data_IF_989618493640
#
_entry.id   IF_989618493640
#
_cell.length_a   1.000
_cell.length_b   1.000
_cell.length_c   1.000
_cell.angle_alpha   90.00
_cell.angle_beta   90.00
_cell.angle_gamma   90.00
#
_symmetry.space_group_name_H-M   'P 1'
#
loop_
_entity.id
_entity.type
_entity.pdbx_description
1 polymer ?
#
# COMPACT_ATOMS: atom_id res chain seq x y z
N UNK A 1 -3.86 -56.04 -52.13
CA UNK A 1 -3.81 -54.77 -51.58
C UNK A 1 -3.54 -54.49 -50.37
N UNK A 2 -2.26 -53.45 -49.56
CA UNK A 2 -1.76 -53.51 -48.48
C UNK A 2 -2.48 -52.32 -47.84
N UNK A 3 -3.25 -52.16 -46.89
CA UNK A 3 -3.60 -50.47 -46.61
C UNK A 3 -2.53 -50.25 -45.54
N UNK A 4 -2.02 -49.32 -44.99
CA UNK A 4 -0.81 -48.77 -44.43
C UNK A 4 -1.63 -47.56 -43.47
N UNK A 5 -2.33 -48.38 -42.12
CA UNK A 5 -3.02 -47.41 -41.26
C UNK A 5 -2.03 -46.18 -40.69
N UNK A 6 -2.16 -45.17 -40.56
CA UNK A 6 -1.34 -43.55 -40.18
C UNK A 6 -2.59 -42.94 -38.88
N UNK A 7 -1.55 -43.06 -37.71
CA UNK A 7 -1.92 -42.87 -36.68
C UNK A 7 -1.68 -41.25 -36.52
N UNK A 8 -2.59 -39.92 -36.91
CA UNK A 8 -1.98 -38.84 -36.23
C UNK A 8 -2.22 -38.74 -34.54
N UNK A 9 -1.25 -38.43 -34.22
CA UNK A 9 -1.00 -37.81 -32.49
C UNK A 9 -1.48 -36.75 -32.83
N UNK A 10 -2.39 -36.43 -32.37
CA UNK A 10 -2.90 -35.06 -31.78
C UNK A 10 -2.47 -34.34 -30.28
N UNK A 11 -1.39 -33.15 -30.53
CA UNK A 11 -1.02 -33.40 -28.93
C UNK A 11 -1.44 -31.60 -28.51
N UNK A 12 -2.35 -32.03 -27.84
CA UNK A 12 -3.59 -30.85 -26.93
C UNK A 12 -2.11 -30.01 -26.74
N UNK A 13 -1.39 -28.87 -26.75
CA UNK A 13 -1.32 -28.03 -25.81
C UNK A 13 -2.11 -27.16 -24.94
N UNK A 14 -2.27 -27.60 -23.51
CA UNK A 14 -2.86 -26.87 -22.65
C UNK A 14 -1.68 -25.61 -22.11
N UNK A 15 -2.20 -24.29 -22.94
CA UNK A 15 -1.79 -23.06 -22.48
C UNK A 15 -1.97 -22.88 -21.12
N UNK A 16 -1.23 -22.83 -19.94
CA UNK A 16 -1.26 -22.19 -18.46
C UNK A 16 -1.94 -21.20 -18.67
N UNK A 17 -3.00 -21.03 -18.17
CA UNK A 17 -3.85 -19.65 -17.93
C UNK A 17 -2.85 -19.07 -16.64
N UNK A 18 -1.90 -18.40 -16.83
CA UNK A 18 -1.57 -17.31 -14.92
C UNK A 18 -2.64 -16.96 -14.92
N UNK A 19 -3.21 -17.12 -13.76
CA UNK A 19 -3.80 -16.98 -13.12
C UNK A 19 -3.18 -15.71 -11.95
N UNK A 20 -3.35 -14.66 -11.96
CA UNK A 20 -2.83 -13.45 -10.90
C UNK A 20 -3.00 -13.81 -10.21
N UNK A 21 -2.34 -14.94 -9.19
CA UNK A 21 -2.24 -14.98 -7.69
C UNK A 21 -2.64 -13.65 -6.96
N UNK A 22 -3.91 -13.50 -6.32
CA UNK A 22 -3.85 -12.24 -5.29
C UNK A 22 -2.96 -12.67 -4.48
N UNK A 23 -1.70 -11.56 -3.67
CA UNK A 23 -1.27 -11.53 -2.68
C UNK A 23 -2.15 -10.67 -1.72
N UNK A 24 -2.57 -11.48 -0.29
CA UNK A 24 -3.02 -11.16 0.65
C UNK A 24 -1.64 -10.98 2.10
N UNK A 25 -1.93 -10.11 2.57
CA UNK A 25 -1.40 -10.13 4.10
C UNK A 25 -2.87 -9.86 4.89
N UNK A 26 -3.12 -10.99 5.80
CA UNK A 26 -4.08 -10.52 6.74
C UNK A 26 -3.29 -10.92 7.97
N UNK A 27 -3.78 -9.85 8.97
CA UNK A 27 -3.28 -9.85 10.47
C UNK A 27 -4.10 -11.28 11.05
N UNK A 28 -3.39 -12.14 12.21
CA UNK A 28 -4.05 -13.33 13.00
C UNK A 28 -3.92 -13.37 14.12
N UNK A 29 -3.19 -12.31 14.62
CA UNK A 29 -2.99 -12.00 16.12
C UNK A 29 -1.37 -11.90 16.21
N UNK A 30 -1.26 -11.25 17.75
CA UNK A 30 -0.04 -11.25 18.31
C UNK A 30 1.26 -12.40 18.30
N UNK A 31 2.23 -11.66 18.06
CA UNK A 31 3.45 -12.60 18.52
C UNK A 31 4.55 -12.96 17.12
N UNK A 32 3.66 -12.53 15.68
CA UNK A 32 4.95 -12.83 14.53
C UNK A 32 4.49 -11.61 13.21
N UNK A 33 4.12 -10.76 13.93
CA UNK A 33 3.70 -9.58 13.30
C UNK A 33 4.67 -9.30 12.70
N UNK A 34 5.96 -8.72 12.38
CA UNK A 34 6.75 -8.43 11.51
C UNK A 34 7.50 -9.84 10.05
N UNK A 35 7.20 -10.96 11.31
CA UNK A 35 7.56 -12.13 10.60
C UNK A 35 7.12 -12.93 9.15
N UNK A 36 5.27 -12.50 9.69
CA UNK A 36 4.02 -12.64 8.82
C UNK A 36 4.24 -11.77 7.54
N UNK A 37 4.35 -10.06 7.86
CA UNK A 37 4.49 -8.81 6.89
C UNK A 37 5.59 -9.93 6.18
N UNK A 38 7.08 -9.96 6.11
CA UNK A 38 7.59 -10.19 5.81
C UNK A 38 7.80 -11.58 4.91
N UNK A 39 7.23 -12.80 5.52
CA UNK A 39 6.48 -13.98 4.90
C UNK A 39 5.93 -13.78 3.41
N UNK A 40 5.16 -12.34 3.25
CA UNK A 40 3.93 -12.03 2.66
C UNK A 40 4.95 -11.08 1.51
N UNK A 41 5.55 -10.42 1.99
CA UNK A 41 5.80 -8.71 0.81
C UNK A 41 7.45 -8.88 0.43
N UNK A 42 8.61 -9.95 1.50
CA UNK A 42 9.83 -9.86 1.48
C UNK A 42 10.33 -10.98 1.93
N UNK A 43 9.84 -12.68 1.75
CA UNK A 43 10.57 -13.64 2.25
C UNK A 43 11.90 -13.65 2.28
N UNK A 44 12.68 -13.90 3.52
CA UNK A 44 13.69 -13.94 3.25
C UNK A 44 14.80 -12.55 3.50
N UNK A 45 13.98 -11.33 3.52
CA UNK A 45 14.16 -10.14 3.71
C UNK A 45 13.31 -9.20 4.72
N UNK A 46 13.55 -7.87 4.90
CA UNK A 46 12.59 -7.34 5.55
C UNK A 46 11.82 -6.29 5.09
N UNK A 47 10.40 -6.46 4.95
CA UNK A 47 9.75 -5.79 4.42
C UNK A 47 9.17 -4.12 5.76
N UNK A 48 9.81 -4.54 6.63
CA UNK A 48 9.27 -3.41 7.62
C UNK A 48 10.36 -2.48 7.57
N UNK A 49 9.66 -1.32 7.92
CA UNK A 49 10.73 0.05 8.52
C UNK A 49 10.04 0.55 9.32
N UNK A 50 11.57 0.77 10.31
CA UNK A 50 10.89 0.83 11.73
C UNK A 50 11.58 2.20 12.49
N UNK A 51 11.95 3.12 13.57
CA UNK A 51 12.86 3.55 14.03
C UNK A 51 12.89 2.94 15.94
N UNK A 52 13.13 1.47 15.63
CA UNK A 52 13.39 0.82 16.56
C UNK A 52 14.84 1.38 17.46
N UNK A 53 15.36 1.30 16.66
CA UNK A 53 16.88 1.78 16.89
C UNK A 53 17.16 2.76 17.91
N UNK A 54 16.41 3.91 17.87
CA UNK A 54 16.27 5.00 19.08
C UNK A 54 15.70 4.64 20.43
N UNK A 55 14.87 3.61 20.44
CA UNK A 55 14.21 3.49 22.04
C UNK A 55 13.72 1.69 21.66
N UNK A 56 14.99 0.66 21.98
CA UNK A 56 14.54 0.05 22.08
C UNK A 56 13.53 -0.70 22.92
N UNK A 57 13.54 0.19 23.91
CA UNK A 57 12.67 -0.50 25.12
C UNK A 57 10.88 -0.39 25.00
N UNK A 58 10.79 0.60 23.84
CA UNK A 58 9.22 0.28 23.33
C UNK A 58 8.76 -0.97 22.75
N UNK A 59 9.76 -1.54 21.95
CA UNK A 59 9.67 -2.61 21.36
C UNK A 59 8.93 -2.24 19.69
N UNK A 60 7.82 -3.05 18.95
CA UNK A 60 7.63 -3.21 17.59
C UNK A 60 6.74 -2.03 17.33
N UNK A 61 7.10 -1.07 16.95
CA UNK A 61 5.96 -0.10 16.03
C UNK A 61 5.04 -0.59 14.84
N UNK A 62 4.77 -1.89 14.92
CA UNK A 62 3.87 -2.50 14.37
C UNK A 62 3.07 -3.68 15.11
N UNK A 63 1.90 -3.69 15.66
CA UNK A 63 1.54 -4.77 16.26
C UNK A 63 0.11 -4.96 15.66
N UNK A 64 -0.16 -6.39 16.00
CA UNK A 64 -1.44 -7.07 15.74
C UNK A 64 -2.70 -6.61 16.95
N UNK A 65 -3.43 -5.86 16.60
CA UNK A 65 -4.46 -5.70 17.24
C UNK A 65 -6.22 -6.36 17.40
N UNK A 66 -6.88 -6.22 18.56
CA UNK A 66 -8.31 -7.20 18.06
C UNK A 66 -8.89 -5.81 17.88
N UNK A 67 -9.65 -5.79 16.58
CA UNK A 67 -10.57 -4.32 16.37
C UNK A 67 -12.27 -4.95 16.85
N UNK A 68 -12.50 -4.32 17.49
CA UNK A 68 -14.47 -4.91 18.17
C UNK A 68 -15.14 -4.81 16.16
N UNK A 69 -15.23 -3.35 15.99
CA UNK A 69 -15.54 -2.97 15.08
C UNK A 69 -15.80 -3.89 13.52
N UNK A 70 -14.35 -4.56 13.61
CA UNK A 70 -14.79 -5.62 12.50
C UNK A 70 -14.12 -6.71 12.89
N UNK A 71 -14.31 -7.25 14.24
CA UNK A 71 -14.31 -8.53 14.65
C UNK A 71 -12.83 -9.11 13.90
N UNK A 72 -12.04 -8.51 13.57
CA UNK A 72 -10.91 -9.06 13.63
C UNK A 72 -9.63 -8.47 13.88
N UNK A 73 -8.66 -9.18 13.50
CA UNK A 73 -7.03 -8.41 14.20
C UNK A 73 -6.80 -7.32 12.80
N UNK A 74 -6.33 -6.39 13.48
CA UNK A 74 -5.35 -5.04 12.64
C UNK A 74 -4.23 -4.77 12.75
N UNK A 75 -3.46 -4.73 11.93
CA UNK A 75 -2.00 -3.69 11.73
C UNK A 75 -1.78 -2.43 12.87
N UNK A 76 -1.77 -1.91 13.88
CA UNK A 76 -1.70 -1.16 14.66
C UNK A 76 -0.28 -0.49 14.18
N UNK A 77 -0.20 0.89 13.89
CA UNK A 77 0.77 1.22 13.52
C UNK A 77 1.47 2.40 14.78
N UNK A 78 2.37 2.21 15.89
CA UNK A 78 2.66 3.56 16.22
C UNK A 78 3.76 4.53 15.89
N UNK A 79 3.42 5.63 16.38
CA UNK A 79 4.52 6.45 15.44
C UNK A 79 4.50 7.68 16.96
N UNK A 80 5.78 7.64 17.70
CA UNK A 80 5.78 9.21 18.23
C UNK A 80 6.76 10.21 18.00
N UNK A 81 6.01 11.73 18.26
CA UNK A 81 6.66 12.81 18.09
C UNK A 81 8.29 12.96 18.53
N UNK A 82 8.47 12.12 18.99
CA UNK A 82 9.96 11.72 20.05
C UNK A 82 10.05 10.59 20.80
N UNK A 83 11.06 9.73 20.33
CA UNK A 83 12.16 9.93 19.68
C UNK A 83 12.19 9.59 18.37
N UNK A 84 11.13 8.57 17.67
CA UNK A 84 11.14 8.50 16.27
C UNK A 84 11.79 8.80 15.24
N UNK A 85 12.76 8.23 14.29
CA UNK A 85 13.20 8.88 13.05
C UNK A 85 13.27 8.23 12.04
N UNK A 86 14.06 7.97 10.92
CA UNK A 86 14.20 7.33 9.70
C UNK A 86 14.77 6.16 9.84
N UNK A 87 14.98 5.64 10.40
CA UNK A 87 15.62 4.08 10.53
C UNK A 87 16.71 3.93 11.36
N UNK A 88 17.24 5.07 12.53
CA UNK A 88 18.92 6.03 12.29
C UNK A 88 19.49 6.07 11.40
N UNK A 89 18.76 6.32 10.15
CA UNK A 89 19.56 6.48 9.17
C UNK A 89 19.05 8.50 8.45
N UNK A 90 18.15 9.12 8.41
CA UNK A 90 17.56 10.25 8.55
C UNK A 90 16.99 10.91 10.00
N UNK A 91 17.26 11.85 9.94
CA UNK A 91 16.77 12.84 11.40
C UNK A 91 15.75 13.88 10.88
N UNK A 92 15.39 14.29 9.72
CA UNK A 92 14.44 15.03 9.35
C UNK A 92 13.08 14.38 9.28
N UNK A 93 13.22 13.28 9.25
CA UNK A 93 11.52 12.70 9.32
C UNK A 93 11.31 11.24 10.27
N UNK A 94 10.21 10.83 10.17
CA UNK A 94 9.91 9.45 10.56
C UNK A 94 9.33 8.18 10.27
N UNK A 95 9.29 7.43 9.95
CA UNK A 95 9.03 6.36 9.25
C UNK A 95 9.02 5.05 10.22
N UNK A 96 7.57 4.77 10.25
CA UNK A 96 7.31 3.31 10.46
C UNK A 96 6.05 2.99 9.00
N UNK A 97 6.67 1.64 8.44
CA UNK A 97 6.06 1.15 7.13
C UNK A 97 6.51 0.05 7.14
N UNK A 98 5.25 -0.89 6.03
CA UNK A 98 5.60 -1.60 5.25
C UNK A 98 5.51 -1.91 4.03
N UNK A 99 6.62 -1.97 2.64
CA UNK A 99 7.13 -1.68 1.80
C UNK A 99 6.59 -3.31 1.05
N UNK A 100 6.67 -3.04 -0.64
CA UNK A 100 7.34 -3.93 -1.50
C UNK A 100 8.21 -2.90 -2.10
N UNK A 101 9.05 -3.78 -2.55
CA UNK A 101 11.08 -3.47 -3.05
C UNK A 101 11.64 -4.20 -3.85
N UNK A 102 12.77 -3.88 -4.50
CA UNK A 102 13.26 -4.52 -5.21
C UNK A 102 13.62 -6.34 -4.67
N UNK A 103 13.80 -6.70 -3.72
CA UNK A 103 13.76 -8.03 -2.46
C UNK A 103 12.17 -8.71 -2.85
N UNK A 104 11.49 -7.88 -2.89
CA UNK A 104 10.27 -8.40 -3.43
C UNK A 104 9.85 -9.22 -4.17
N UNK A 105 8.97 -10.51 -3.89
CA UNK A 105 8.62 -11.15 -5.22
C UNK A 105 7.94 -10.86 -6.12
N UNK A 106 8.21 -11.14 -7.65
CA UNK A 106 8.07 -10.70 -8.74
C UNK A 106 6.41 -10.09 -8.79
N UNK A 107 5.98 -11.01 -8.41
CA UNK A 107 4.44 -10.72 -8.64
C UNK A 107 3.77 -9.33 -7.72
N UNK A 108 4.74 -8.97 -7.03
CA UNK A 108 4.36 -7.56 -5.97
C UNK A 108 4.99 -6.43 -7.15
N UNK A 109 5.67 -6.46 -7.77
CA UNK A 109 6.03 -5.50 -8.74
C UNK A 109 5.69 -5.49 -9.84
N UNK A 110 4.81 -3.95 -10.34
CA UNK A 110 4.34 -3.39 -11.18
C UNK A 110 5.33 -3.18 -12.58
N UNK A 111 4.70 -3.41 -13.63
CA UNK A 111 5.90 -3.54 -15.09
C UNK A 111 4.70 -2.95 -16.01
N UNK A 112 5.46 -2.03 -16.62
CA UNK A 112 5.07 -1.40 -18.00
C UNK A 112 3.94 -2.00 -18.73
N UNK A 113 2.96 -1.89 -18.88
CA UNK A 113 2.02 -2.37 -19.49
C UNK A 113 0.80 -3.03 -18.55
N UNK A 114 1.23 -3.44 -17.59
CA UNK A 114 0.43 -3.75 -16.52
C UNK A 114 -0.82 -3.10 -15.98
N UNK A 115 -1.86 -3.80 -15.32
CA UNK A 115 -2.66 -3.49 -14.64
C UNK A 115 -2.35 -3.70 -13.09
N UNK A 116 -1.56 -2.77 -12.31
CA UNK A 116 -2.11 -3.28 -10.94
C UNK A 116 -2.99 -2.72 -9.68
N UNK A 117 -3.78 -3.50 -9.00
CA UNK A 117 -4.85 -3.51 -8.19
C UNK A 117 -4.51 -3.45 -6.67
N UNK A 118 -4.21 -2.61 -6.16
CA UNK A 118 -4.67 -2.51 -4.59
C UNK A 118 -6.01 -2.40 -4.11
N UNK A 119 -6.22 -3.29 -2.88
CA UNK A 119 -7.30 -3.21 -1.87
C UNK A 119 -6.79 -3.39 -0.41
N UNK A 120 -7.28 -2.51 0.11
CA UNK A 120 -6.59 -2.18 1.34
C UNK A 120 -7.98 -1.44 2.30
N UNK A 121 -7.46 -1.92 3.70
CA UNK A 121 -8.94 -1.28 4.98
C UNK A 121 -7.87 -0.50 5.46
N UNK A 122 -8.30 0.60 5.93
CA UNK A 122 -7.48 1.34 7.27
C UNK A 122 -8.72 2.34 7.76
N UNK A 123 -8.16 2.43 8.72
CA UNK A 123 -8.85 3.37 9.93
C UNK A 123 -7.80 4.43 10.15
N UNK A 124 -8.48 5.78 10.71
CA UNK A 124 -7.43 6.68 11.03
C UNK A 124 -7.93 7.15 12.49
N UNK A 125 -7.56 7.16 13.56
CA UNK A 125 -7.64 7.33 14.88
C UNK A 125 -8.37 8.95 14.83
N UNK A 126 -9.48 8.68 16.11
CA UNK A 126 -10.47 10.05 16.49
C UNK A 126 -8.74 10.97 16.88
N UNK A 127 -9.11 12.37 16.72
CA UNK A 127 -8.28 13.22 16.94
C UNK A 127 -6.71 13.14 16.74
N UNK A 128 -6.37 12.25 15.68
CA UNK A 128 -4.83 11.62 14.69
C UNK A 128 -4.39 13.55 14.37
N UNK A 129 -3.20 13.53 14.68
CA UNK A 129 -2.22 15.14 14.59
C UNK A 129 -1.83 14.81 13.37
N UNK A 130 -1.58 15.31 12.46
CA UNK A 130 -1.23 14.99 11.02
C UNK A 130 0.12 15.72 11.06
N UNK A 131 1.06 16.02 10.54
CA UNK A 131 2.10 17.07 10.06
C UNK A 131 1.33 18.35 9.37
N UNK A 132 2.10 19.40 9.44
CA UNK A 132 1.56 20.50 8.40
C UNK A 132 2.37 20.35 7.14
N UNK A 133 3.74 19.55 7.21
CA UNK A 133 4.63 19.45 6.16
C UNK A 133 3.90 18.16 5.48
N UNK A 134 4.26 17.00 6.10
CA UNK A 134 3.32 15.22 5.05
C UNK A 134 3.37 14.90 6.40
N UNK A 135 2.45 13.93 6.06
CA UNK A 135 1.88 12.60 6.98
C UNK A 135 1.37 11.24 5.78
N UNK A 136 2.24 11.03 4.87
CA UNK A 136 1.48 10.23 4.45
C UNK A 136 1.35 8.41 5.34
N UNK A 137 0.21 7.66 4.17
CA UNK A 137 -0.38 6.61 4.92
C UNK A 137 -0.29 5.50 4.00
N UNK A 138 -0.28 6.23 2.27
CA UNK A 138 -0.15 5.28 1.26
C UNK A 138 0.75 6.08 0.50
N UNK A 139 1.64 5.21 -0.49
CA UNK A 139 2.47 5.53 -1.38
C UNK A 139 2.88 4.42 -2.37
N UNK A 140 2.81 5.40 -3.65
CA UNK A 140 2.86 4.36 -4.80
C UNK A 140 4.33 4.28 -5.19
N UNK A 141 5.34 4.00 -5.67
CA UNK A 141 6.45 4.54 -5.55
C UNK A 141 7.51 3.41 -6.57
N UNK A 142 8.37 4.53 -7.75
CA UNK A 142 8.88 3.21 -8.62
C UNK A 142 10.12 2.71 -8.11
N UNK A 143 10.60 1.86 -8.93
CA UNK A 143 11.82 0.82 -8.19
C UNK A 143 13.20 1.24 -9.19
N UNK A 144 13.62 1.50 -8.67
CA UNK A 144 14.80 2.03 -9.88
C UNK A 144 14.75 2.90 -10.63
N UNK A 145 15.69 4.21 -10.33
CA UNK A 145 15.46 5.32 -11.29
C UNK A 145 15.64 6.48 -10.66
N UNK A 146 14.83 7.50 -10.53
CA UNK A 146 14.07 8.52 -10.00
C UNK A 146 13.14 8.11 -8.81
N UNK A 147 13.51 7.48 -7.83
CA UNK A 147 12.59 6.79 -6.99
C UNK A 147 13.04 7.13 -5.62
N UNK A 148 13.51 8.72 -5.84
CA UNK A 148 13.66 9.61 -4.35
C UNK A 148 12.36 9.62 -3.50
N UNK A 149 11.11 10.15 -4.54
CA UNK A 149 9.86 10.71 -4.49
C UNK A 149 8.95 9.27 -4.71
N UNK A 150 7.58 9.40 -3.85
CA UNK A 150 6.26 9.03 -4.66
C UNK A 150 5.81 9.65 -5.63
N UNK A 151 5.35 8.39 -6.29
CA UNK A 151 4.52 8.98 -7.50
C UNK A 151 3.12 9.39 -7.21
N UNK A 152 2.46 8.92 -6.35
CA UNK A 152 1.11 8.76 -5.61
C UNK A 152 1.09 8.72 -4.26
N UNK A 153 0.91 9.41 -3.43
CA UNK A 153 0.31 9.55 -1.98
C UNK A 153 -1.15 9.58 -1.59
N UNK A 154 -1.65 9.14 -0.18
CA UNK A 154 -2.35 9.78 0.62
C UNK A 154 -2.09 9.76 1.85
N UNK A 155 -2.20 11.53 1.61
CA UNK A 155 -1.59 12.20 2.83
C UNK A 155 -2.73 12.94 4.13
N UNK A 156 -2.28 12.57 5.22
CA UNK A 156 -3.38 13.19 6.21
C UNK A 156 -2.22 14.50 6.49
N UNK A 157 -3.04 15.70 6.21
CA UNK A 157 -2.44 16.96 6.85
C UNK A 157 -2.86 17.98 7.68
N UNK A 158 -2.28 18.62 8.31
CA UNK A 158 -2.98 19.70 9.31
C UNK A 158 -3.20 20.67 8.22
N UNK A 159 -4.43 21.39 9.22
CA UNK A 159 -5.16 22.37 8.18
C UNK A 159 -6.35 22.81 9.71
N UNK A 160 -7.65 23.65 8.52
CA UNK A 160 -8.61 24.02 9.47
C UNK A 160 -9.56 23.68 8.56
N UNK A 161 -10.51 22.65 8.54
CA UNK A 161 -10.10 21.11 9.30
C UNK A 161 -8.50 20.79 8.84
N UNK A 162 -8.32 19.65 9.28
CA UNK A 162 -7.44 18.33 9.09
C UNK A 162 -8.12 18.03 7.60
N UNK A 163 -7.07 17.63 6.51
CA UNK A 163 -7.19 17.47 5.52
C UNK A 163 -6.66 15.68 4.93
N UNK A 164 -7.51 14.82 4.13
CA UNK A 164 -7.03 13.61 3.56
C UNK A 164 -6.71 14.10 1.58
N UNK A 165 -5.63 14.19 1.20
CA UNK A 165 -5.17 14.58 0.04
C UNK A 165 -4.76 13.13 -0.67
N UNK A 166 -5.15 13.37 -2.18
CA UNK A 166 -4.84 12.29 -3.01
C UNK A 166 -3.56 13.56 -3.53
N UNK A 167 -2.35 12.95 -3.68
CA UNK A 167 -1.34 13.51 -4.38
C UNK A 167 -0.75 12.75 -5.24
N UNK A 168 -0.11 13.45 -6.56
CA UNK A 168 0.58 12.92 -7.81
C UNK A 168 1.90 13.32 -7.67
N UNK A 169 2.69 13.48 -8.05
CA UNK A 169 4.03 13.88 -8.45
C UNK A 169 4.90 13.19 -9.34
N UNK A 170 5.16 13.97 -10.69
CA UNK A 170 5.24 13.00 -11.76
C UNK A 170 6.97 12.72 -11.91
N UNK A 171 7.81 13.32 -11.15
CA UNK A 171 9.72 13.34 -10.75
C UNK A 171 10.07 14.30 -9.83
N UNK A 172 11.35 14.00 -9.35
CA UNK A 172 11.49 14.74 -8.15
C UNK A 172 11.86 16.12 -8.33
N UNK A 173 11.66 16.63 -9.82
CA UNK A 173 11.69 18.23 -9.81
C UNK A 173 10.60 18.95 -10.35
N UNK A 174 8.93 17.69 -10.61
CA UNK A 174 8.02 18.42 -10.94
C UNK A 174 7.18 18.84 -10.06
N UNK A 175 6.17 19.81 -10.07
CA UNK A 175 5.19 20.24 -9.37
C UNK A 175 4.58 19.23 -8.58
N UNK A 176 3.89 19.59 -7.36
CA UNK A 176 2.65 18.60 -6.69
C UNK A 176 1.57 18.94 -7.25
N UNK A 177 0.52 18.11 -7.91
CA UNK A 177 -0.73 18.01 -7.85
C UNK A 177 -1.45 17.37 -7.00
N UNK A 178 -2.66 18.01 -6.80
CA UNK A 178 -3.45 17.55 -5.28
C UNK A 178 -4.62 17.55 -6.58
N UNK A 179 -4.74 16.05 -6.65
CA UNK A 179 -6.35 15.78 -7.75
C UNK A 179 -7.78 15.21 -6.43
N UNK A 180 -7.49 15.23 -5.24
CA UNK A 180 -8.69 15.23 -4.60
C UNK A 180 -8.09 16.13 -3.03
N UNK A 181 -8.87 16.61 -2.23
CA UNK A 181 -9.39 16.91 -1.06
C UNK A 181 -10.26 17.07 -0.62
N UNK A 182 -10.29 16.07 0.42
CA UNK A 182 -11.49 16.15 1.28
C UNK A 182 -11.12 16.15 3.01
N UNK A 183 -12.09 16.61 3.27
CA UNK A 183 -11.76 16.23 5.27
C UNK A 183 -12.02 15.01 5.91
N UNK A 184 -10.67 15.62 6.88
CA UNK A 184 -9.42 14.21 7.67
C UNK A 184 -10.82 13.83 8.52
N UNK A 185 -12.05 14.81 8.85
CA UNK A 185 -12.82 13.94 9.75
C UNK A 185 -13.90 13.11 9.43
N UNK A 186 -13.72 13.07 8.16
CA UNK A 186 -14.80 11.79 7.48
C UNK A 186 -14.44 10.57 7.80
N UNK A 187 -13.14 10.26 7.95
CA UNK A 187 -12.33 9.32 8.29
C UNK A 187 -11.94 8.84 9.45
N UNK A 188 -11.99 10.03 10.36
CA UNK A 188 -11.84 9.67 11.98
C UNK A 188 -12.45 8.33 12.85
N UNK A 189 -11.76 7.76 13.65
CA UNK A 189 -12.89 6.76 14.21
C UNK A 189 -13.66 5.45 12.92
N UNK A 190 -13.35 5.77 11.52
CA UNK A 190 -14.25 5.13 10.87
C UNK A 190 -13.36 4.06 9.99
N UNK A 191 -13.55 3.08 9.87
CA UNK A 191 -13.10 1.78 8.96
C UNK A 191 -13.29 1.94 7.42
N UNK A 192 -12.81 1.97 6.64
CA UNK A 192 -12.78 2.19 4.98
C UNK A 192 -12.40 1.01 4.42
N UNK A 193 -12.35 1.02 3.18
CA UNK A 193 -11.65 0.15 2.06
C UNK A 193 -11.23 0.99 1.12
N UNK A 194 -10.08 1.04 0.86
CA UNK A 194 -9.27 1.61 -0.76
C UNK A 194 -9.13 0.49 -1.39
N UNK A 195 -9.79 0.96 -2.66
CA UNK A 195 -9.64 0.05 -4.13
C UNK A 195 -8.94 1.25 -4.90
N UNK A 196 -7.47 0.96 -5.58
CA UNK A 196 -6.61 1.37 -6.13
C UNK A 196 -6.04 0.58 -7.41
N UNK A 197 -6.47 1.24 -8.47
CA UNK A 197 -5.88 0.86 -10.08
C UNK A 197 -5.42 1.66 -10.92
N UNK A 198 -3.98 1.16 -11.47
CA UNK A 198 -3.29 1.93 -12.14
C UNK A 198 -3.06 0.97 -13.13
N UNK A 199 -2.93 1.42 -14.59
CA UNK A 199 -2.18 0.95 -15.54
C UNK A 199 -1.13 1.55 -15.76
N UNK A 200 0.05 1.06 -15.40
CA UNK A 200 1.52 1.69 -15.74
C UNK A 200 2.06 1.74 -17.35
N UNK A 201 1.57 2.33 -17.93
CA UNK A 201 2.17 3.07 -19.24
C UNK A 201 2.04 4.90 -19.62
N UNK A 202 2.92 5.14 -20.25
CA UNK A 202 2.53 6.44 -20.98
C UNK A 202 1.25 6.79 -21.37
N UNK A 203 0.53 5.82 -21.48
CA UNK A 203 -0.93 6.36 -21.92
C UNK A 203 -1.98 5.46 -21.02
N UNK A 204 -1.41 5.95 -19.79
CA UNK A 204 -2.06 4.74 -19.03
C UNK A 204 -3.03 5.25 -18.01
N UNK A 205 -3.83 4.70 -16.92
CA UNK A 205 -5.08 5.52 -16.08
C UNK A 205 -4.46 5.20 -14.60
N UNK A 206 -5.19 6.22 -13.39
CA UNK A 206 -5.33 5.85 -12.52
C UNK A 206 -6.76 6.14 -11.74
N UNK A 207 -7.11 4.96 -11.15
CA UNK A 207 -8.41 5.07 -10.37
C UNK A 207 -8.10 5.09 -8.51
N UNK A 208 -8.84 5.64 -7.73
CA UNK A 208 -8.75 5.25 -6.34
C UNK A 208 -10.23 5.34 -5.95
N UNK A 209 -11.15 4.59 -5.42
CA UNK A 209 -12.14 4.81 -4.84
C UNK A 209 -12.16 4.40 -2.99
N UNK A 210 -12.39 5.39 -1.91
CA UNK A 210 -12.39 4.79 -0.99
C UNK A 210 -14.01 5.25 -0.69
N UNK A 211 -14.71 3.68 0.64
CA UNK A 211 -15.70 4.03 0.92
C UNK A 211 -15.70 3.55 2.25
N UNK A 212 -16.57 3.71 2.90
CA UNK A 212 -16.80 3.09 4.76
C UNK A 212 -17.23 1.54 4.10
N UNK A 213 -16.43 0.76 5.34
CA UNK A 213 -16.37 -0.45 5.53
C UNK A 213 -18.07 -1.16 5.75
N UNK A 214 -18.90 0.51 6.85
CA UNK A 214 -20.00 -0.01 7.54
C UNK A 214 -21.11 -0.40 6.39
N UNK A 215 -21.18 0.42 5.27
CA UNK A 215 -22.35 1.01 4.71
C UNK A 215 -22.24 1.22 3.16
N UNK A 216 -20.94 1.15 2.64
CA UNK A 216 -20.20 1.76 1.58
C UNK A 216 -20.41 2.78 1.12
N UNK A 217 -20.52 4.10 1.68
CA UNK A 217 -20.82 5.14 1.35
C UNK A 217 -19.23 5.90 0.86
N UNK A 218 -19.34 6.49 -0.20
CA UNK A 218 -18.11 6.52 -1.05
C UNK A 218 -17.77 8.33 -0.35
N UNK A 219 -15.81 8.09 0.41
CA UNK A 219 -15.51 9.25 1.06
C UNK A 219 -14.63 9.69 -0.01
N UNK A 220 -14.10 8.95 -0.55
CA UNK A 220 -13.46 9.45 -1.14
C UNK A 220 -13.24 8.83 -3.29
N UNK A 221 -13.34 9.41 -4.12
CA UNK A 221 -12.94 8.73 -6.13
C UNK A 221 -12.80 9.55 -6.02
N UNK A 222 -11.93 9.26 -7.22
CA UNK A 222 -11.24 9.98 -8.28
C UNK A 222 -10.96 8.78 -9.69
N UNK A 223 -10.89 9.46 -10.97
CA UNK A 223 -10.74 8.73 -11.69
C UNK A 223 -9.44 9.49 -12.92
N UNK A 224 -8.84 9.00 -13.39
CA UNK A 224 -7.97 9.92 -14.34
C UNK A 224 -7.72 8.37 -15.58
N UNK A 225 -8.03 8.95 -16.98
CA UNK A 225 -8.00 7.90 -18.28
C UNK A 225 -6.89 7.91 -19.00
N UNK A 226 -5.72 9.10 -18.36
CA UNK A 226 -4.98 9.41 -19.01
C UNK A 226 -3.50 8.75 -19.09
#
# INVERSE_FOLDING_TARGET
>A
MKYKSGHILCILLLSAYFAASQTLLTADGPGNTYERINSVFAPGYNAVEDPECVHPEFGRHIAEVFDADINQFAFEFYAHVTPDNDRCINFDRQRVEIKTYDASPENLKGRVGEIVNYKWRFKIPVGFKPSSSFTHIHQVKAVGGDDDQPLFTLTVRKGTPNKLELIYVASGTSGTVKYAIVNLSAFEGVWVEATELIMLSSNGYYQINIKKLSDGTPLLSYTNNN
#
